data_IF_239612924719
#
_entry.id   IF_239612924719
#
_cell.length_a   1.000
_cell.length_b   1.000
_cell.length_c   1.000
_cell.angle_alpha   90.00
_cell.angle_beta   90.00
_cell.angle_gamma   90.00
#
_symmetry.space_group_name_H-M   'P 1'
#
loop_
_entity.id
_entity.type
_entity.pdbx_description
1 polymer ?
#
# COMPACT_ATOMS: atom_id res chain seq x y z
N UNK A 1 5.56 6.32 -10.35
CA UNK A 1 4.95 5.25 -9.61
C UNK A 1 5.13 5.36 -8.21
N UNK A 2 4.00 5.61 -7.41
CA UNK A 2 4.17 5.53 -5.81
C UNK A 2 3.58 4.13 -4.96
N UNK A 3 4.36 3.45 -4.37
CA UNK A 3 4.12 2.76 -3.09
C UNK A 3 3.68 2.42 -2.38
N UNK A 4 3.03 3.60 -1.91
CA UNK A 4 2.36 3.59 -0.70
C UNK A 4 1.45 3.04 0.27
N UNK A 5 1.99 2.38 1.73
CA UNK A 5 1.08 2.05 2.63
C UNK A 5 1.14 2.70 4.08
N UNK A 6 -0.43 2.39 4.79
CA UNK A 6 0.05 2.10 6.28
C UNK A 6 0.67 1.11 6.69
N UNK A 7 1.60 1.11 7.40
CA UNK A 7 2.45 -0.79 7.89
C UNK A 7 2.68 -0.59 9.67
N UNK A 8 2.07 -1.93 10.32
CA UNK A 8 2.30 -1.97 11.81
C UNK A 8 4.21 -2.17 11.82
N UNK A 9 4.70 -1.75 13.24
CA UNK A 9 5.93 -1.21 13.24
C UNK A 9 6.83 -2.71 12.78
N UNK A 10 6.08 -3.95 12.78
CA UNK A 10 6.95 -4.99 12.41
C UNK A 10 6.53 -5.27 11.07
N UNK A 11 6.15 -4.34 10.51
CA UNK A 11 6.50 -4.64 8.45
C UNK A 11 4.80 -5.03 7.94
N UNK A 12 3.94 -5.45 8.67
CA UNK A 12 2.49 -5.82 8.45
C UNK A 12 2.00 -4.67 7.45
N UNK A 13 1.31 -4.52 6.29
CA UNK A 13 0.23 -3.87 5.49
C UNK A 13 -1.40 -4.42 5.73
N UNK A 14 -1.37 -6.07 6.10
CA UNK A 14 -2.53 -5.83 6.39
C UNK A 14 -2.34 -7.42 7.49
N UNK A 15 -3.73 -7.64 8.54
CA UNK A 15 -3.67 -8.87 9.15
C UNK A 15 -3.63 -10.32 8.16
N UNK A 16 -3.91 -11.10 9.03
CA UNK A 16 -4.13 -12.65 8.32
C UNK A 16 -5.63 -12.35 7.21
N UNK A 17 -5.49 -13.06 6.32
CA UNK A 17 -6.85 -12.95 5.36
C UNK A 17 -7.33 -11.24 4.94
N UNK A 18 -5.81 -10.66 4.73
CA UNK A 18 -6.17 -9.50 4.24
C UNK A 18 -7.38 -8.54 5.54
N UNK A 19 -7.22 -9.00 6.64
CA UNK A 19 -7.82 -8.02 7.20
C UNK A 19 -6.98 -6.56 7.72
N UNK A 20 -8.28 -5.79 7.54
CA UNK A 20 -7.54 -4.29 7.43
C UNK A 20 -8.33 -3.57 9.14
N UNK A 21 -8.77 -4.43 10.02
CA UNK A 21 -9.59 -3.83 11.05
C UNK A 21 -8.78 -3.34 12.16
N UNK A 22 -7.13 -3.85 11.88
CA UNK A 22 -6.56 -3.18 13.06
C UNK A 22 -6.35 -1.44 12.81
N UNK A 23 -6.09 -0.91 11.31
CA UNK A 23 -6.60 0.62 11.10
C UNK A 23 -7.13 1.42 11.54
N UNK A 24 -8.84 0.69 11.01
CA UNK A 24 -9.88 1.42 12.00
C UNK A 24 -9.96 1.44 13.49
N UNK A 25 -9.66 0.26 14.04
CA UNK A 25 -9.74 0.02 15.53
C UNK A 25 -8.69 0.53 16.43
N UNK A 26 -7.73 0.74 15.78
CA UNK A 26 -6.63 1.26 16.27
C UNK A 26 -6.35 3.27 16.58
N UNK A 27 -7.44 3.64 15.46
CA UNK A 27 -7.56 4.89 15.26
C UNK A 27 -6.48 5.53 14.85
N UNK A 28 -5.19 4.78 13.85
CA UNK A 28 -4.53 5.79 13.88
C UNK A 28 -5.07 6.55 12.33
N UNK A 29 -3.71 7.56 12.11
CA UNK A 29 -4.32 8.89 11.11
C UNK A 29 -3.45 8.58 10.41
N UNK A 30 -2.84 9.38 9.32
CA UNK A 30 -1.97 9.91 8.36
C UNK A 30 -1.82 11.18 8.82
N UNK A 31 -0.62 11.43 8.60
CA UNK A 31 -0.21 12.87 8.73
C UNK A 31 -1.47 14.13 7.68
N UNK A 32 -2.22 14.54 8.60
CA UNK A 32 -2.91 15.75 8.04
C UNK A 32 -2.39 16.39 6.43
N UNK A 33 -3.27 16.22 5.75
CA UNK A 33 -2.95 16.83 4.18
C UNK A 33 -2.35 15.31 3.36
N UNK A 34 -2.08 14.75 3.89
CA UNK A 34 -1.12 13.65 3.12
C UNK A 34 -2.40 13.19 2.24
N UNK A 35 -3.42 12.23 2.40
CA UNK A 35 -4.56 11.60 1.91
C UNK A 35 -5.20 12.77 0.87
N UNK A 36 -5.07 13.56 0.81
CA UNK A 36 -5.33 15.21 0.17
C UNK A 36 -4.58 15.06 -1.19
N UNK A 37 -3.69 14.78 -0.58
CA UNK A 37 -1.63 14.82 -1.74
C UNK A 37 -2.17 13.58 -2.38
N UNK A 38 -2.40 12.60 -2.24
CA UNK A 38 -2.27 11.48 -2.72
C UNK A 38 -3.13 11.48 -3.90
N UNK A 39 -4.28 11.73 -3.56
CA UNK A 39 -6.34 11.87 -4.22
C UNK A 39 -5.87 13.11 -5.61
N UNK A 40 -4.97 13.86 -5.17
CA UNK A 40 -4.61 14.87 -6.26
C UNK A 40 -3.74 14.26 -7.00
N UNK A 41 -2.80 13.87 -6.92
CA UNK A 41 -1.54 13.60 -7.80
C UNK A 41 -1.81 12.15 -8.35
N UNK A 42 -2.90 11.17 -7.95
CA UNK A 42 -2.73 9.91 -8.78
C UNK A 42 -4.24 10.03 -9.72
N UNK A 43 -3.39 9.53 -10.96
CA UNK A 43 -4.00 9.25 -12.49
C UNK A 43 -4.71 8.38 -12.35
N UNK A 44 -4.19 7.14 -12.12
CA UNK A 44 -4.77 5.68 -11.53
C UNK A 44 -3.69 4.75 -10.73
N UNK A 45 -4.75 3.69 -10.46
CA UNK A 45 -4.27 2.27 -9.30
C UNK A 45 -4.35 1.65 -10.43
N UNK A 46 -3.28 0.88 -9.51
CA UNK A 46 -2.90 -0.58 -10.26
C UNK A 46 -2.93 -1.19 -8.45
N UNK A 47 -3.98 -2.56 -8.89
CA UNK A 47 -4.20 -3.36 -7.24
C UNK A 47 -4.10 -4.69 -7.69
N UNK A 48 -4.27 -5.84 -6.26
CA UNK A 48 -4.42 -7.02 -6.43
C UNK A 48 -5.97 -7.28 -6.36
N UNK A 49 -6.77 -8.76 -6.99
CA UNK A 49 -7.50 -8.89 -6.46
C UNK A 49 -8.39 -8.98 -4.91
N UNK A 50 -7.57 -9.83 -4.33
CA UNK A 50 -7.52 -10.06 -2.66
C UNK A 50 -7.84 -8.72 -2.23
N UNK A 51 -6.41 -7.71 -2.51
CA UNK A 51 -6.88 -6.45 -1.92
C UNK A 51 -8.17 -5.64 -2.61
N UNK A 52 -8.85 -6.07 -3.19
CA UNK A 52 -9.88 -5.57 -4.11
C UNK A 52 -11.28 -5.71 -3.57
N UNK A 53 -11.25 -7.09 -3.61
CA UNK A 53 -12.05 -8.01 -2.19
C UNK A 53 -12.22 -7.76 -1.16
N UNK A 54 -11.34 -7.21 -0.44
CA UNK A 54 -10.93 -6.49 0.98
C UNK A 54 -12.09 -5.86 1.23
N UNK A 55 -12.83 -5.22 2.70
CA UNK A 55 -13.86 -4.81 3.13
C UNK A 55 -13.00 -3.41 2.87
N UNK A 56 -13.99 -2.22 2.22
CA UNK A 56 -13.30 -1.14 1.61
C UNK A 56 -11.95 -0.77 0.15
N UNK A 57 -11.87 -2.47 -0.23
CA UNK A 57 -11.23 -2.04 -0.97
C UNK A 57 -11.52 -1.72 -2.43
N UNK A 58 -13.05 -1.49 -2.93
CA UNK A 58 -13.39 -1.02 -3.80
C UNK A 58 -13.59 0.31 -3.57
N UNK A 59 -12.79 1.28 -2.59
CA UNK A 59 -13.88 2.86 -2.26
C UNK A 59 -12.16 3.35 -2.03
N UNK A 60 -10.81 3.52 -3.21
CA UNK A 60 -9.55 3.87 -3.01
C UNK A 60 -9.83 5.69 -1.95
N UNK A 61 -9.28 5.81 -0.77
CA UNK A 61 -9.52 6.49 0.13
C UNK A 61 -11.12 6.93 0.43
N UNK A 62 -11.91 5.90 0.86
CA UNK A 62 -13.27 5.74 1.24
C UNK A 62 -14.48 6.76 0.21
N UNK A 63 -13.38 6.11 -1.47
CA UNK A 63 -14.10 6.63 -2.39
C UNK A 63 -14.59 8.60 -2.87
N UNK A 64 -13.36 8.60 -1.63
CA UNK A 64 -12.84 10.30 -2.33
C UNK A 64 -12.23 10.69 -3.74
N UNK A 65 -11.27 9.45 -4.29
CA UNK A 65 -10.95 9.55 -5.19
C UNK A 65 -11.49 8.37 -6.59
N UNK A 66 -11.86 9.14 -7.84
CA UNK A 66 -12.70 8.40 -8.69
C UNK A 66 -11.63 8.35 -10.64
N UNK A 67 -11.06 7.30 -11.00
CA UNK A 67 -10.13 6.83 -11.68
C UNK A 67 -10.33 6.16 -12.13
N UNK A 68 -9.34 5.36 -13.72
CA UNK A 68 -8.81 4.46 -13.69
C UNK A 68 -8.56 3.35 -12.98
N UNK A 69 -8.88 2.05 -12.61
CA UNK A 69 -8.32 1.46 -11.73
C UNK A 69 -7.85 0.15 -12.63
N UNK A 70 -6.64 -0.64 -12.40
CA UNK A 70 -6.28 -2.19 -13.17
C UNK A 70 -6.40 -2.55 -11.79
N UNK A 71 -7.19 -4.29 -12.05
CA UNK A 71 -6.69 -5.31 -11.24
C UNK A 71 -6.69 -6.44 -11.72
N UNK A 72 -5.33 -6.86 -11.27
CA UNK A 72 -4.45 -8.19 -11.84
C UNK A 72 -5.14 -9.35 -10.57
N UNK A 73 -5.94 -10.23 -11.60
CA UNK A 73 -6.39 -11.36 -11.09
C UNK A 73 -5.83 -12.44 -12.00
N UNK A 74 -5.79 -13.74 -11.88
CA UNK A 74 -5.83 -15.06 -12.40
C UNK A 74 -7.34 -15.19 -13.41
N UNK A 75 -8.08 -15.11 -13.08
CA UNK A 75 -9.65 -15.20 -13.43
C UNK A 75 -10.51 -14.04 -13.64
N UNK A 76 -10.03 -13.02 -14.34
CA UNK A 76 -10.84 -11.61 -14.50
C UNK A 76 -12.19 -11.86 -15.07
N UNK A 77 -12.40 -12.75 -15.91
CA UNK A 77 -13.76 -13.32 -16.05
C UNK A 77 -14.70 -13.53 -15.01
N UNK A 78 -14.42 -13.92 -13.85
CA UNK A 78 -15.15 -14.59 -12.66
C UNK A 78 -15.14 -12.88 -11.89
N UNK A 79 -14.69 -11.82 -12.33
CA UNK A 79 -15.00 -10.37 -11.51
C UNK A 79 -16.46 -9.99 -11.96
N UNK A 80 -17.22 -9.34 -10.89
CA UNK A 80 -18.23 -8.78 -11.41
C UNK A 80 -17.71 -7.31 -11.96
N UNK A 81 -18.64 -6.88 -12.87
CA UNK A 81 -18.28 -5.20 -13.49
C UNK A 81 -18.52 -4.09 -12.72
N UNK A 82 -17.33 -3.43 -12.88
CA UNK A 82 -16.83 -2.14 -12.10
C UNK A 82 -17.30 -1.04 -13.07
N UNK A 83 -17.48 -0.01 -12.16
CA UNK A 83 -17.53 1.52 -13.09
C UNK A 83 -15.54 1.79 -12.74
N UNK A 84 -15.15 2.45 -14.06
CA UNK A 84 -13.77 2.80 -14.15
C UNK A 84 -12.83 1.71 -13.86
N UNK A 85 -13.21 0.02 -13.67
CA UNK A 85 -12.35 -1.16 -13.38
C UNK A 85 -11.71 -2.20 -14.18
N UNK A 86 -10.81 -1.85 -14.74
CA UNK A 86 -10.81 -3.07 -15.73
C UNK A 86 -9.80 -4.12 -15.11
N UNK A 87 -10.45 -5.44 -14.98
CA UNK A 87 -9.86 -6.97 -14.02
C UNK A 87 -9.09 -7.46 -15.36
N UNK A 88 -7.44 -8.04 -15.05
CA UNK A 88 -6.85 -8.19 -16.35
C UNK A 88 -5.82 -9.26 -15.74
N UNK A 89 -5.58 -10.62 -16.66
CA UNK A 89 -4.58 -11.36 -16.07
C UNK A 89 -2.99 -11.29 -17.30
N UNK A 90 -2.34 -10.60 -16.73
CA UNK A 90 -1.10 -9.75 -17.54
C UNK A 90 0.23 -9.76 -16.11
N UNK A 91 1.27 -10.05 -16.63
CA UNK A 91 2.30 -9.20 -16.19
C UNK A 91 2.66 -7.99 -15.74
N UNK A 92 2.76 -7.51 -14.56
CA UNK A 92 2.78 -6.41 -14.05
C UNK A 92 3.52 -4.96 -14.48
N UNK A 93 4.25 -5.47 -15.08
CA UNK A 93 5.38 -4.72 -16.20
C UNK A 93 4.24 -3.90 -17.18
N UNK A 94 3.36 -5.04 -18.09
CA UNK A 94 2.56 -4.97 -18.97
C UNK A 94 1.40 -3.78 -18.61
N UNK A 95 1.19 -4.37 -17.41
CA UNK A 95 0.01 -3.44 -16.75
C UNK A 95 0.41 -1.50 -16.58
N UNK A 96 1.64 -1.50 -16.08
CA UNK A 96 2.17 -0.13 -16.19
C UNK A 96 2.45 0.23 -17.22
N UNK A 97 2.54 0.28 -18.63
CA UNK A 97 2.08 1.01 -19.49
C UNK A 97 0.75 0.80 -20.05
N UNK A 98 -0.12 0.39 -19.33
CA UNK A 98 -1.45 1.00 -19.48
C UNK A 98 -2.02 1.90 -18.48
N UNK A 99 -1.46 1.58 -17.58
CA UNK A 99 -2.00 2.30 -16.32
C UNK A 99 -1.39 3.98 -16.57
N UNK A 100 0.08 4.04 -17.29
CA UNK A 100 0.74 5.37 -17.62
C UNK A 100 -0.16 6.01 -18.66
N UNK A 101 -0.75 5.71 -19.60
CA UNK A 101 -1.27 5.60 -20.58
C UNK A 101 -2.84 6.49 -19.93
N UNK A 102 -3.31 5.94 -18.84
CA UNK A 102 -4.43 5.89 -18.37
C UNK A 102 -4.03 7.14 -17.27
N UNK A 103 -3.63 7.09 -16.80
CA UNK A 103 -2.77 8.08 -15.73
C UNK A 103 -2.66 9.57 -16.35
N UNK A 104 -2.73 9.84 -17.58
CA UNK A 104 -2.49 11.03 -18.08
C UNK A 104 -1.58 11.93 -17.42
N UNK A 105 -0.61 11.94 -17.34
CA UNK A 105 0.75 12.68 -16.74
C UNK A 105 0.65 12.79 -15.42
N UNK A 106 0.17 11.63 -14.50
CA UNK A 106 -0.24 12.14 -13.17
C UNK A 106 0.55 10.59 -12.44
N UNK A 107 0.29 10.72 -10.94
CA UNK A 107 1.23 9.30 -10.41
C UNK A 107 0.09 8.30 -10.90
N UNK A 108 0.95 6.82 -10.82
CA UNK A 108 0.09 5.74 -10.58
C UNK A 108 0.32 5.37 -8.99
N UNK A 109 -0.86 4.60 -8.57
CA UNK A 109 -0.80 4.36 -6.92
C UNK A 109 -0.89 2.53 -6.91
N UNK A 110 0.06 1.82 -6.49
CA UNK A 110 0.22 0.59 -6.35
C UNK A 110 -0.33 0.55 -5.18
N UNK A 111 -1.56 -0.03 -5.15
CA UNK A 111 -2.19 -0.76 -3.93
C UNK A 111 -2.19 -2.39 -4.17
N UNK A 112 -1.29 -2.86 -4.02
CA UNK A 112 -0.81 -4.31 -3.53
C UNK A 112 0.47 -4.40 -3.16
N UNK A 113 1.25 -4.94 -1.77
CA UNK A 113 1.98 -5.03 -1.59
C UNK A 113 3.10 -6.15 -2.74
N UNK A 114 1.85 -7.03 -2.92
CA UNK A 114 3.02 -8.45 -3.95
C UNK A 114 3.33 -7.45 -5.53
N UNK A 115 2.37 -6.85 -6.08
CA UNK A 115 2.23 -6.11 -7.31
C UNK A 115 3.37 -5.22 -7.00
N UNK A 116 3.61 -4.34 -5.96
CA UNK A 116 4.44 -3.25 -5.23
C UNK A 116 5.74 -3.99 -5.50
N UNK A 117 6.43 -5.38 -4.51
CA UNK A 117 7.30 -5.68 -4.65
C UNK A 117 8.20 -6.48 -6.02
N UNK A 118 7.49 -6.62 -7.06
CA UNK A 118 7.41 -7.39 -8.16
C UNK A 118 8.43 -6.17 -9.26
N UNK A 119 7.33 -4.88 -8.99
CA UNK A 119 7.65 -3.27 -10.16
C UNK A 119 8.87 -3.42 -9.22
N UNK A 120 8.92 -3.38 -7.70
CA UNK A 120 10.26 -2.45 -7.34
C UNK A 120 11.57 -3.51 -7.82
N UNK A 121 11.58 -5.21 -7.97
CA UNK A 121 12.20 -5.97 -8.58
C UNK A 121 12.56 -5.37 -9.97
N UNK A 122 11.82 -5.19 -10.60
CA UNK A 122 11.52 -4.33 -12.11
C UNK A 122 12.47 -2.50 -12.19
N UNK A 123 12.76 -2.16 -10.95
CA UNK A 123 13.18 -0.69 -11.01
C UNK A 123 12.19 0.05 -11.64
N UNK A 124 10.50 -0.18 -11.49
CA UNK A 124 9.81 0.58 -11.95
C UNK A 124 8.61 1.14 -10.83
N UNK A 125 9.67 1.30 -9.50
CA UNK A 125 9.00 1.79 -8.26
C UNK A 125 9.73 3.39 -8.64
N UNK A 126 9.40 4.35 -8.49
CA UNK A 126 10.11 6.04 -8.44
C UNK A 126 9.56 6.14 -6.58
N UNK A 127 8.37 6.07 -5.93
CA UNK A 127 8.85 6.53 -4.86
C UNK A 127 7.94 5.55 -3.98
N UNK A 128 8.37 5.20 -2.67
CA UNK A 128 8.14 4.21 -1.59
C UNK A 128 7.64 5.34 0.01
N UNK A 129 6.19 5.28 -0.27
CA UNK A 129 6.20 6.32 1.28
C UNK A 129 4.96 5.40 2.26
N UNK A 130 5.54 5.32 3.23
CA UNK A 130 5.25 4.46 4.84
C UNK A 130 4.85 5.40 5.81
N UNK A 131 3.60 4.93 6.05
CA UNK A 131 3.24 5.23 7.37
C UNK A 131 3.09 4.49 8.38
N UNK A 132 3.92 4.41 8.96
CA UNK A 132 4.79 3.55 10.27
C UNK A 132 3.26 3.64 11.92
N UNK A 133 2.65 3.10 11.49
CA UNK A 133 1.52 2.84 13.18
C UNK A 133 2.20 2.14 14.36
N UNK A 134 2.21 2.93 15.15
CA UNK A 134 2.34 1.92 16.88
C UNK A 134 2.07 1.14 17.42
N UNK A 135 2.20 -0.20 16.07
CA UNK A 135 1.08 -1.16 16.40
C UNK A 135 2.32 -2.61 15.90
N UNK A 136 2.39 -3.56 17.10
CA UNK A 136 2.51 -4.94 16.67
C UNK A 136 1.61 -5.78 16.27
N UNK A 137 1.81 -6.45 14.51
CA UNK A 137 0.84 -7.28 14.04
C UNK A 137 1.09 -8.71 14.55
N UNK A 138 1.99 -8.87 14.59
CA UNK A 138 2.97 -10.07 14.58
C UNK A 138 2.76 -11.11 13.56
N UNK A 139 1.21 -11.20 12.85
CA UNK A 139 1.06 -11.83 11.73
C UNK A 139 0.45 -11.07 10.52
N UNK A 140 0.16 -11.50 9.27
CA UNK A 140 -0.29 -11.13 8.06
C UNK A 140 0.26 -11.10 7.08
N UNK A 141 0.15 -9.71 6.06
CA UNK A 141 0.61 -9.57 4.83
C UNK A 141 1.67 -8.44 5.01
N UNK A 142 2.76 -8.82 4.62
CA UNK A 142 4.53 -8.09 4.70
C UNK A 142 3.89 -7.27 3.37
N UNK A 143 4.52 -5.71 3.89
CA UNK A 143 4.68 -4.61 2.57
C UNK A 143 5.90 -5.11 1.45
N UNK A 144 6.99 -6.13 2.12
CA UNK A 144 8.16 -6.46 1.77
C UNK A 144 8.75 -7.39 1.97
N UNK A 145 8.82 -8.65 1.59
CA UNK A 145 8.89 -10.22 1.22
C UNK A 145 9.72 -10.63 0.31
N UNK A 146 10.93 -11.13 0.34
CA UNK A 146 11.86 -11.33 -1.12
C UNK A 146 12.36 -12.64 -0.49
N UNK A 147 12.23 -13.87 -0.16
CA UNK A 147 12.98 -14.50 0.20
C UNK A 147 14.69 -14.79 -0.88
N UNK A 148 15.40 -14.93 -0.96
CA UNK A 148 16.83 -15.20 -1.45
C UNK A 148 16.97 -13.85 -2.18
N UNK A 149 16.10 -12.76 -2.07
CA UNK A 149 16.19 -11.46 -2.54
C UNK A 149 18.09 -10.66 -2.03
N UNK A 150 18.48 -9.63 -3.09
CA UNK A 150 19.60 -8.74 -2.71
C UNK A 150 18.86 -7.42 -1.82
N UNK A 151 19.83 -6.64 -1.20
CA UNK A 151 19.28 -6.01 -0.41
C UNK A 151 19.04 -4.58 -1.64
N UNK A 152 18.18 -4.03 -1.07
CA UNK A 152 17.80 -2.29 -2.21
C UNK A 152 17.98 -1.50 -1.33
N UNK A 153 18.87 -0.60 -1.92
CA UNK A 153 19.50 0.89 -0.97
C UNK A 153 18.41 1.59 -1.77
N UNK A 154 17.77 2.76 -0.18
CA UNK A 154 16.57 3.32 -0.82
C UNK A 154 17.62 4.84 -0.25
N UNK A 155 17.33 5.87 -1.49
CA UNK A 155 17.69 7.21 -1.03
C UNK A 155 16.43 8.11 -0.21
N UNK A 156 16.30 8.61 0.79
CA UNK A 156 14.94 9.29 0.84
C UNK A 156 14.60 10.74 0.18
N UNK A 157 13.86 11.13 0.32
CA UNK A 157 13.45 12.13 -0.93
C UNK A 157 13.20 13.64 -0.08
N UNK A 158 13.65 13.88 0.83
CA UNK A 158 14.06 14.78 1.57
C UNK A 158 15.16 15.58 1.57
N UNK A 159 15.43 16.98 1.46
CA UNK A 159 16.29 17.61 0.60
C UNK A 159 17.40 17.89 1.64
N UNK A 160 18.58 17.35 1.20
CA UNK A 160 19.59 16.91 1.81
C UNK A 160 19.97 15.93 2.73
N UNK A 161 18.80 15.02 2.51
CA UNK A 161 18.90 13.59 3.43
C UNK A 161 20.56 12.38 3.17
N UNK A 162 20.72 12.21 4.43
CA UNK A 162 22.47 11.10 4.25
C UNK A 162 21.33 9.64 3.90
N UNK A 163 21.71 9.20 2.57
CA UNK A 163 21.43 7.79 2.69
C UNK A 163 21.88 6.44 3.30
N UNK A 164 22.95 6.76 4.14
CA UNK A 164 22.94 6.00 5.41
C UNK A 164 22.27 6.17 6.11
N UNK A 165 21.47 7.59 7.12
CA UNK A 165 20.61 7.94 7.78
C UNK A 165 19.71 7.03 7.77
N UNK A 166 19.18 6.60 9.52
CA UNK A 166 18.59 5.36 9.87
C UNK A 166 17.36 6.80 10.36
N UNK A 167 16.14 5.71 10.17
CA UNK A 167 14.79 6.45 10.59
C UNK A 167 14.94 6.21 12.16
N UNK A 168 14.63 6.82 13.26
CA UNK A 168 14.51 6.37 14.10
C UNK A 168 12.74 6.86 15.54
N UNK A 169 12.52 5.84 15.47
CA UNK A 169 11.32 5.49 16.58
C UNK A 169 11.39 5.00 17.68
N UNK A 170 10.33 5.61 18.37
CA UNK A 170 10.54 4.83 19.51
C UNK A 170 8.71 4.69 20.56
N UNK A 171 8.72 4.05 21.03
CA UNK A 171 7.43 3.63 21.77
C UNK A 171 7.95 2.86 22.74
N UNK A 172 6.25 2.79 23.62
CA UNK A 172 6.60 2.22 25.13
C UNK A 172 5.14 1.56 25.12
N UNK A 173 4.78 0.36 25.06
CA UNK A 173 3.23 -0.65 25.57
C UNK A 173 2.34 0.31 26.12
N UNK A 174 1.54 0.51 25.59
CA UNK A 174 0.37 0.64 26.41
C UNK A 174 0.19 -0.54 27.20
N UNK A 175 0.31 -0.25 28.45
CA UNK A 175 0.05 -0.79 30.14
C UNK A 175 -1.27 -0.89 29.72
N UNK A 176 -1.90 -2.04 29.52
CA UNK A 176 -3.08 -2.76 30.31
C UNK A 176 -3.22 -2.47 31.70
N UNK A 177 -4.76 -1.69 32.33
CA UNK A 177 -4.44 -1.77 33.42
C UNK A 177 -4.33 -3.10 34.14
N UNK A 178 -3.49 -3.38 35.10
CA UNK A 178 -3.77 -4.28 35.91
C UNK A 178 -4.64 -4.62 37.11
N UNK A 179 -5.73 -3.39 37.35
CA UNK A 179 -5.92 -3.41 38.56
C UNK A 179 -7.73 -3.64 38.60
N UNK A 180 -8.25 -3.95 37.28
CA UNK A 180 -9.82 -4.12 37.50
C UNK A 180 -9.86 -5.75 37.80
N UNK A 181 -8.80 -7.30 38.62
CA UNK A 181 -9.45 -8.28 38.63
C UNK A 181 -8.05 -8.55 40.12
N UNK A 182 -8.95 -8.13 41.66
CA UNK A 182 -8.37 -8.43 42.57
C UNK A 182 -9.13 -8.33 43.49
#
# INVERSE_FOLDING_TARGET
MLWSFMMSLDGFVAGPNHDMGWMWTGGYRAEPGVIRGYIERTGAIIAGRDGWDSPGGHSPWGGAWRGPIFVLTHHPEDAEPAENVTFLHREPAEVVQLALAAAAGKDIMVFSPNIGAQLLGLGLIDEIDLHIAPVLLGDGIRLYSKPDGTPIRLTPLAENSDTTSTVRVRYRPISRNRDADI
#
